data_IF_997186892256
#
_entry.id   IF_997186892256
#
_cell.length_a   1.000
_cell.length_b   1.000
_cell.length_c   1.000
_cell.angle_alpha   90.00
_cell.angle_beta   90.00
_cell.angle_gamma   90.00
#
_symmetry.space_group_name_H-M   'P 1'
#
loop_
_entity.id
_entity.type
_entity.pdbx_description
1 polymer ?
#
# COMPACT_ATOMS: atom_id res chain seq x y z
N UNK A 1 11.59 35.39 13.38
CA UNK A 1 11.62 34.19 13.08
C UNK A 1 12.64 34.10 11.49
N UNK A 2 13.17 32.52 11.81
CA UNK A 2 14.05 33.16 10.48
C UNK A 2 13.80 32.31 8.94
N UNK A 3 13.95 33.04 8.62
CA UNK A 3 13.04 32.93 6.63
C UNK A 3 13.72 31.60 6.13
N UNK A 4 12.40 31.06 5.47
CA UNK A 4 12.42 29.24 5.25
C UNK A 4 13.76 29.50 4.18
N UNK A 5 14.45 28.30 4.09
CA UNK A 5 14.66 28.20 2.33
C UNK A 5 14.34 28.14 1.16
N UNK A 6 14.67 28.72 0.07
CA UNK A 6 14.07 28.58 -1.19
C UNK A 6 14.17 26.55 -1.05
N UNK A 7 12.76 25.78 -2.30
CA UNK A 7 12.41 24.85 -2.19
C UNK A 7 12.31 24.31 -0.64
N UNK A 8 12.07 24.84 0.65
CA UNK A 8 12.17 24.10 1.90
C UNK A 8 10.41 23.67 1.72
N UNK A 9 10.44 22.33 1.98
CA UNK A 9 8.86 21.82 2.09
C UNK A 9 8.63 21.23 3.88
N UNK A 10 7.35 21.92 4.26
CA UNK A 10 7.05 21.93 5.39
C UNK A 10 5.58 21.36 5.18
N UNK A 11 5.02 20.63 6.54
CA UNK A 11 3.55 20.13 6.74
C UNK A 11 3.22 21.61 7.29
N UNK A 12 1.41 21.36 6.49
CA UNK A 12 0.64 22.56 7.25
C UNK A 12 -0.68 21.80 7.09
N UNK A 13 -1.53 22.10 8.70
CA UNK A 13 -2.30 21.63 9.15
C UNK A 13 -3.45 22.28 8.03
N UNK A 14 -3.53 23.28 7.45
CA UNK A 14 -4.71 23.92 6.97
C UNK A 14 -4.70 24.08 5.29
N UNK A 15 -6.00 24.18 5.01
CA UNK A 15 -5.79 24.27 4.13
C UNK A 15 -6.30 25.01 2.62
N UNK A 16 -4.75 25.86 3.03
CA UNK A 16 -4.39 26.75 1.72
C UNK A 16 -2.79 27.04 2.16
N UNK A 17 -2.05 27.15 0.71
CA UNK A 17 -0.62 27.63 1.00
C UNK A 17 -0.69 29.42 1.22
N UNK A 18 0.42 29.46 2.17
CA UNK A 18 0.14 30.99 2.63
C UNK A 18 0.85 31.85 1.84
N UNK A 19 1.40 33.12 1.79
CA UNK A 19 2.22 33.71 0.64
C UNK A 19 3.46 33.31 0.35
N UNK A 20 3.90 33.03 -0.28
CA UNK A 20 5.08 32.75 -0.78
C UNK A 20 5.75 31.25 -0.62
N UNK A 21 4.47 30.42 -0.38
CA UNK A 21 4.76 29.10 -0.31
C UNK A 21 3.55 28.81 -1.87
N UNK A 22 3.55 27.46 -2.16
CA UNK A 22 2.90 26.59 -2.99
C UNK A 22 2.51 25.49 -3.01
N UNK A 23 1.32 24.36 -2.87
CA UNK A 23 1.06 23.25 -2.64
C UNK A 23 1.96 22.25 -3.87
N UNK A 24 2.26 21.28 -2.80
CA UNK A 24 2.99 20.11 -3.58
C UNK A 24 2.03 19.25 -4.29
N UNK A 25 1.63 19.67 -5.36
CA UNK A 25 0.74 19.20 -6.38
C UNK A 25 1.14 18.67 -7.51
N UNK A 26 2.27 18.65 -7.96
CA UNK A 26 2.91 18.54 -9.45
C UNK A 26 2.75 19.84 -10.36
N UNK A 27 2.15 20.68 -9.88
CA UNK A 27 2.10 21.34 -10.81
C UNK A 27 3.40 22.55 -11.99
N UNK A 28 3.09 22.94 -12.65
CA UNK A 28 3.72 23.20 -13.72
C UNK A 28 4.27 25.17 -13.08
N UNK A 29 5.03 25.35 -12.98
CA UNK A 29 5.72 26.54 -12.94
C UNK A 29 6.72 27.55 -14.02
N UNK A 30 6.02 28.61 -14.47
CA UNK A 30 7.38 29.46 -15.46
C UNK A 30 8.89 29.48 -14.56
N UNK A 31 9.61 28.55 -15.41
CA UNK A 31 10.77 29.25 -15.39
C UNK A 31 11.21 30.88 -14.81
N UNK A 32 11.24 31.53 -15.80
CA UNK A 32 11.69 33.04 -16.05
C UNK A 32 11.02 33.91 -14.77
N UNK A 33 9.62 33.51 -13.78
CA UNK A 33 9.70 33.81 -12.48
C UNK A 33 10.10 33.19 -11.22
N UNK A 34 10.31 31.55 -11.21
CA UNK A 34 11.04 30.83 -10.38
C UNK A 34 12.80 30.87 -10.66
N UNK A 35 13.35 30.94 -11.03
CA UNK A 35 14.77 31.04 -11.17
C UNK A 35 15.69 30.31 -10.46
N UNK A 36 15.33 30.71 -9.48
CA UNK A 36 16.03 30.59 -7.81
C UNK A 36 15.66 29.27 -7.24
N UNK A 37 14.18 28.74 -7.73
CA UNK A 37 13.33 27.60 -7.92
C UNK A 37 13.96 26.66 -8.17
N UNK A 38 14.13 26.63 -9.29
CA UNK A 38 14.43 26.12 -10.80
C UNK A 38 15.99 25.31 -9.99
N UNK A 39 17.06 26.80 -10.10
CA UNK A 39 17.98 26.06 -10.04
C UNK A 39 18.59 24.97 -8.70
N UNK A 40 17.35 24.88 -8.05
CA UNK A 40 17.76 23.58 -7.02
C UNK A 40 16.70 22.54 -7.15
N UNK A 41 15.48 22.84 -7.96
CA UNK A 41 14.70 21.42 -8.10
C UNK A 41 15.28 20.77 -9.94
N UNK A 42 15.69 21.55 -10.79
CA UNK A 42 15.58 21.27 -12.43
C UNK A 42 14.20 20.91 -12.53
N UNK A 43 14.29 19.68 -13.36
CA UNK A 43 13.28 18.79 -13.84
C UNK A 43 12.44 17.66 -13.36
N UNK A 44 13.32 17.29 -11.85
CA UNK A 44 13.42 16.08 -11.61
C UNK A 44 12.02 15.87 -10.92
N UNK A 45 11.00 17.18 -11.14
CA UNK A 45 9.72 16.42 -10.82
C UNK A 45 8.75 16.76 -12.47
N UNK A 46 9.50 17.10 -13.08
CA UNK A 46 8.75 17.02 -14.29
C UNK A 46 8.71 18.21 -15.30
N UNK A 47 7.82 19.13 -16.27
CA UNK A 47 8.25 20.07 -17.47
C UNK A 47 9.08 19.82 -18.22
N UNK A 48 9.63 21.07 -18.76
CA UNK A 48 10.23 21.28 -20.15
C UNK A 48 12.31 21.82 -20.11
N UNK A 49 12.44 21.88 -18.98
CA UNK A 49 13.61 22.81 -18.22
C UNK A 49 13.92 24.09 -19.18
N UNK A 50 12.84 24.51 -20.06
CA UNK A 50 13.01 25.69 -20.92
C UNK A 50 12.07 26.87 -20.63
N UNK A 51 11.34 26.56 -20.83
CA UNK A 51 9.74 27.18 -20.56
C UNK A 51 9.41 27.04 -18.55
N UNK A 52 9.16 26.11 -18.47
CA UNK A 52 8.66 25.70 -17.35
C UNK A 52 9.73 24.29 -16.41
N UNK A 53 9.07 23.91 -15.11
CA UNK A 53 9.52 22.97 -14.41
C UNK A 53 8.60 22.63 -13.62
N UNK A 54 8.40 21.23 -12.89
CA UNK A 54 7.15 20.84 -12.19
C UNK A 54 7.19 21.11 -10.85
N UNK A 55 6.73 21.17 -9.53
CA UNK A 55 6.60 21.06 -7.99
C UNK A 55 6.67 19.58 -7.96
N UNK A 56 7.31 19.50 -7.24
CA UNK A 56 6.70 17.85 -6.07
C UNK A 56 5.48 17.99 -6.58
N UNK A 57 5.10 16.52 -6.29
CA UNK A 57 3.44 15.66 -5.98
C UNK A 57 3.30 14.98 -5.21
N UNK A 58 2.78 15.61 -3.95
CA UNK A 58 2.90 14.86 -2.77
C UNK A 58 1.43 14.54 -2.34
N UNK A 59 0.21 14.73 -3.35
CA UNK A 59 -1.08 13.95 -3.16
C UNK A 59 -1.23 12.41 -2.85
N UNK A 60 -1.73 12.07 -1.78
CA UNK A 60 -1.73 10.45 -1.31
C UNK A 60 -0.55 9.77 -1.33
N UNK A 61 0.52 10.62 -1.05
CA UNK A 61 2.26 9.69 -1.05
C UNK A 61 2.47 10.17 -0.02
N UNK A 62 3.51 9.26 0.86
CA UNK A 62 4.11 9.29 1.71
C UNK A 62 6.20 9.18 1.37
N UNK A 63 6.56 10.40 2.16
CA UNK A 63 7.86 10.80 1.29
C UNK A 63 9.00 10.09 2.16
N UNK A 64 9.62 9.63 1.16
CA UNK A 64 10.83 9.14 1.43
C UNK A 64 11.97 9.57 1.16
N UNK A 65 13.44 9.39 1.95
CA UNK A 65 14.54 9.44 1.77
C UNK A 65 15.23 8.77 0.76
N UNK A 66 15.72 9.62 -0.67
CA UNK A 66 16.54 9.05 -1.87
C UNK A 66 18.26 8.51 -1.24
N UNK A 67 18.59 7.24 -2.47
CA UNK A 67 19.72 6.81 -2.45
C UNK A 67 19.00 5.52 -1.82
N UNK A 68 21.11 4.70 -1.14
CA UNK A 68 20.59 3.12 -0.91
C UNK A 68 21.40 3.08 -0.01
N UNK A 69 20.64 3.15 1.04
CA UNK A 69 21.11 2.79 2.87
C UNK A 69 21.85 1.43 3.20
N UNK A 70 22.10 0.91 4.21
CA UNK A 70 22.89 -0.18 4.13
C UNK A 70 22.11 -1.20 3.85
N UNK A 71 22.07 -2.14 3.35
CA UNK A 71 20.87 -3.15 3.41
C UNK A 71 19.57 -3.08 2.25
N UNK A 72 19.42 -1.47 1.73
CA UNK A 72 17.93 -1.14 1.24
C UNK A 72 18.45 -1.38 -0.16
N UNK A 73 16.99 -0.64 -0.99
CA UNK A 73 16.91 -1.16 -2.41
C UNK A 73 17.44 0.43 -2.42
N UNK A 74 17.84 0.74 -3.82
CA UNK A 74 18.32 2.29 -3.99
C UNK A 74 17.06 3.06 -4.35
N UNK A 75 16.61 3.77 -4.43
CA UNK A 75 16.18 4.84 -5.23
C UNK A 75 16.32 5.74 -5.27
N UNK A 76 15.68 6.47 -6.50
CA UNK A 76 16.02 8.20 -6.98
C UNK A 76 15.13 9.08 -6.64
N UNK A 77 16.05 10.34 -6.40
CA UNK A 77 15.21 11.20 -5.83
C UNK A 77 13.74 11.67 -7.27
N UNK A 78 12.78 11.58 -6.59
CA UNK A 78 11.52 12.25 -7.76
C UNK A 78 10.75 10.82 -8.12
N UNK A 79 11.88 9.50 -7.80
CA UNK A 79 11.06 8.37 -8.15
C UNK A 79 10.05 8.00 -7.84
N UNK A 80 8.92 7.36 -8.00
CA UNK A 80 7.81 7.10 -7.26
C UNK A 80 7.33 5.72 -7.18
N UNK A 81 6.74 4.82 -6.04
CA UNK A 81 6.65 3.79 -6.55
C UNK A 81 5.33 3.20 -5.40
N UNK A 82 4.99 2.18 -4.97
CA UNK A 82 3.82 1.92 -4.21
C UNK A 82 2.78 1.20 -4.44
N UNK A 83 2.21 0.93 -3.59
CA UNK A 83 0.43 0.76 -3.96
C UNK A 83 -0.22 0.43 -2.92
N UNK A 84 -1.75 1.22 -2.89
CA UNK A 84 -2.53 1.15 -1.91
C UNK A 84 -3.16 0.04 -1.93
N UNK A 85 -3.66 -0.91 -2.74
CA UNK A 85 -4.00 -2.34 -2.63
C UNK A 85 -3.19 -3.58 -3.11
N UNK A 86 -2.91 -4.42 -2.20
CA UNK A 86 -2.49 -5.97 -2.95
C UNK A 86 -3.43 -6.76 -3.33
N UNK A 87 -3.84 -7.40 -4.23
CA UNK A 87 -4.27 -8.76 -3.93
C UNK A 87 -2.98 -9.76 -3.58
N UNK A 88 -3.79 -10.59 -2.55
CA UNK A 88 -2.37 -11.73 -2.12
C UNK A 88 -2.63 -12.91 -3.20
N UNK A 89 -1.35 -12.93 -3.71
CA UNK A 89 -1.58 -14.77 -4.74
C UNK A 89 -0.97 -15.50 -3.78
N UNK A 90 -1.11 -17.17 -4.24
CA UNK A 90 -1.52 -18.09 -3.59
C UNK A 90 0.50 -18.42 -3.31
N UNK A 91 0.91 -17.78 -3.61
CA UNK A 91 2.58 -18.25 -3.94
C UNK A 91 3.04 -17.29 -2.59
N UNK A 92 2.22 -15.76 -2.08
CA UNK A 92 2.06 -15.28 -1.18
C UNK A 92 1.67 -15.76 0.35
N UNK A 93 1.05 -16.61 0.42
CA UNK A 93 0.36 -17.40 1.52
C UNK A 93 1.01 -19.11 1.82
N UNK A 94 1.23 -19.25 2.93
CA UNK A 94 1.98 -20.51 3.31
C UNK A 94 1.07 -21.80 2.67
N UNK A 95 1.77 -22.27 2.05
CA UNK A 95 0.97 -23.84 1.27
C UNK A 95 0.33 -24.52 2.88
N UNK A 96 -1.21 -25.00 2.67
CA UNK A 96 -1.66 -25.54 3.64
C UNK A 96 -3.14 -26.48 2.65
N UNK A 97 -3.00 -27.50 3.38
CA UNK A 97 -4.00 -28.29 2.78
C UNK A 97 -5.47 -28.81 3.96
N UNK A 98 -6.18 -29.21 3.48
CA UNK A 98 -7.32 -29.32 4.27
C UNK A 98 -7.54 -31.00 3.93
N UNK A 99 -7.89 -31.56 4.53
CA UNK A 99 -8.50 -33.35 4.65
C UNK A 99 -9.34 -33.89 5.20
N UNK A 100 -10.57 -33.97 4.50
CA UNK A 100 -11.26 -34.52 5.02
C UNK A 100 -11.43 -35.37 5.32
N UNK A 101 -11.90 -36.27 6.51
CA UNK A 101 -12.19 -37.55 7.13
C UNK A 101 -13.42 -37.94 7.16
N UNK A 102 -13.51 -39.05 7.35
CA UNK A 102 -14.84 -39.65 7.43
C UNK A 102 -15.00 -40.85 7.69
N UNK A 103 -15.74 -41.48 8.62
CA UNK A 103 -15.80 -43.67 9.30
C UNK A 103 -16.72 -43.74 7.89
N UNK A 104 -16.44 -44.91 7.12
CA UNK A 104 -16.60 -46.15 6.24
C UNK A 104 -18.09 -46.43 6.83
N UNK A 105 -18.71 -46.37 7.62
CA UNK A 105 -19.56 -46.69 8.11
C UNK A 105 -21.18 -46.51 7.31
N UNK A 106 -22.40 -47.48 7.26
CA UNK A 106 -23.08 -47.38 6.20
C UNK A 106 -24.24 -46.44 6.78
N UNK A 107 -24.31 -45.36 5.76
CA UNK A 107 -25.15 -43.88 6.66
C UNK A 107 -26.74 -44.47 6.80
N UNK A 108 -27.29 -43.86 8.13
CA UNK A 108 -28.32 -44.22 8.60
C UNK A 108 -29.38 -43.81 7.68
N UNK A 109 -29.20 -42.50 6.74
CA UNK A 109 -30.20 -42.12 5.92
C UNK A 109 -29.74 -42.19 4.62
N UNK A 110 -30.47 -42.83 3.61
CA UNK A 110 -30.31 -42.65 2.36
C UNK A 110 -30.75 -41.41 1.25
N UNK A 111 -31.20 -40.51 1.72
CA UNK A 111 -31.66 -39.76 0.91
C UNK A 111 -31.19 -38.79 1.52
N UNK A 112 -30.18 -37.81 0.50
CA UNK A 112 -29.06 -36.89 1.09
C UNK A 112 -30.54 -35.38 1.14
N UNK A 113 -30.44 -34.30 2.21
CA UNK A 113 -31.27 -33.50 2.20
C UNK A 113 -30.50 -32.06 3.09
N UNK A 114 -31.14 -30.82 3.07
CA UNK A 114 -30.45 -29.73 3.77
C UNK A 114 -30.23 -29.77 5.24
N UNK A 115 -30.95 -30.93 6.12
CA UNK A 115 -31.26 -31.09 7.32
C UNK A 115 -30.15 -31.84 7.45
N UNK A 116 -29.56 -32.73 6.83
CA UNK A 116 -28.67 -33.85 6.37
C UNK A 116 -26.51 -33.69 7.08
N UNK A 117 -26.50 -34.28 7.88
CA UNK A 117 -24.76 -34.00 7.54
C UNK A 117 -23.95 -35.73 7.55
N UNK A 118 -22.45 -35.43 7.32
CA UNK A 118 -22.00 -36.13 6.76
C UNK A 118 -21.51 -37.20 8.35
N UNK A 119 -21.47 -36.34 9.50
CA UNK A 119 -21.43 -36.95 10.62
C UNK A 119 -22.24 -36.33 11.52
N UNK A 120 -23.39 -36.99 12.38
CA UNK A 120 -23.81 -36.25 13.58
C UNK A 120 -23.42 -37.26 14.61
N UNK A 121 -22.28 -36.46 15.54
CA UNK A 121 -22.43 -36.43 17.00
C UNK A 121 -23.59 -36.60 17.60
N UNK A 122 -24.39 -37.76 18.23
CA UNK A 122 -25.33 -37.67 19.42
C UNK A 122 -24.56 -38.71 20.56
N UNK A 123 -24.69 -37.96 21.34
CA UNK A 123 -23.98 -38.10 22.74
C UNK A 123 -22.05 -38.54 22.67
N UNK A 124 -21.58 -38.04 21.77
CA UNK A 124 -20.39 -38.64 21.19
C UNK A 124 -19.27 -37.50 22.16
N UNK A 125 -18.40 -37.76 22.54
CA UNK A 125 -17.06 -36.72 22.41
C UNK A 125 -16.69 -35.94 21.14
N UNK A 126 -17.05 -34.98 21.48
CA UNK A 126 -17.14 -33.80 20.09
C UNK A 126 -15.37 -33.59 19.51
N UNK A 127 -14.60 -33.90 20.85
CA UNK A 127 -13.18 -33.83 20.16
C UNK A 127 -12.44 -35.84 21.33
N UNK A 128 -12.09 -36.15 20.28
CA UNK A 128 -11.51 -37.76 20.41
C UNK A 128 -10.61 -37.91 19.45
N UNK A 129 -9.66 -39.00 20.26
CA UNK A 129 -8.23 -39.09 19.09
C UNK A 129 -9.15 -39.96 18.04
N UNK A 130 -9.12 -39.71 16.59
CA UNK A 130 -9.09 -40.16 15.30
C UNK A 130 -9.32 -41.72 15.24
N UNK A 131 -10.25 -42.51 15.33
CA UNK A 131 -10.14 -44.33 15.19
C UNK A 131 -10.51 -44.68 13.84
N UNK A 132 -10.06 -45.36 12.93
CA UNK A 132 -10.70 -46.13 11.81
C UNK A 132 -11.37 -44.69 10.89
N UNK A 133 -10.65 -43.83 10.61
CA UNK A 133 -11.34 -42.77 9.07
C UNK A 133 -10.57 -42.92 8.33
N UNK A 134 -11.59 -42.75 7.19
CA UNK A 134 -11.08 -42.48 5.80
C UNK A 134 -11.10 -41.15 5.27
N UNK A 135 -10.07 -41.02 3.79
CA UNK A 135 -10.10 -39.87 3.57
C UNK A 135 -11.10 -39.85 2.19
N UNK A 136 -12.18 -38.58 2.71
CA UNK A 136 -13.04 -38.44 1.16
C UNK A 136 -12.70 -37.96 0.27
N UNK A 137 -13.24 -37.65 -0.85
CA UNK A 137 -12.96 -37.77 -2.30
C UNK A 137 -12.38 -36.12 -2.54
N UNK A 138 -11.70 -35.70 -2.62
CA UNK A 138 -10.70 -34.29 -2.70
C UNK A 138 -11.76 -33.22 -3.44
N UNK A 139 -12.71 -33.64 -4.32
CA UNK A 139 -13.98 -32.30 -4.62
C UNK A 139 -14.86 -32.61 -3.64
N UNK A 140 -14.80 -33.09 -2.25
CA UNK A 140 -15.87 -32.77 -1.24
C UNK A 140 -15.39 -31.26 -0.73
N UNK A 141 -13.89 -30.71 -0.74
CA UNK A 141 -13.77 -29.69 -0.41
C UNK A 141 -13.35 -28.36 -1.70
N UNK A 142 -13.90 -27.57 -1.82
CA UNK A 142 -13.74 -26.48 -2.87
C UNK A 142 -12.88 -25.68 -2.35
N UNK A 143 -11.87 -25.04 -3.53
CA UNK A 143 -10.99 -24.04 -2.94
C UNK A 143 -11.89 -22.85 -2.44
N UNK A 144 -11.23 -22.18 -1.57
CA UNK A 144 -11.98 -20.66 -0.76
C UNK A 144 -10.72 -19.67 -1.15
N UNK A 145 -11.40 -18.78 -1.28
CA UNK A 145 -10.73 -17.52 -1.85
C UNK A 145 -11.00 -16.60 -3.17
N UNK A 146 -11.00 -15.63 -2.86
CA UNK A 146 -11.56 -14.14 -4.09
C UNK A 146 -10.93 -13.92 -4.35
N UNK A 147 -9.58 -13.71 -4.51
CA UNK A 147 -8.42 -12.62 -5.35
C UNK A 147 -8.98 -11.74 -5.03
N UNK A 148 -9.35 -10.98 -3.97
CA UNK A 148 -10.17 -9.36 -3.74
C UNK A 148 -8.59 -8.89 -3.35
N UNK A 149 -8.38 -7.66 -3.62
CA UNK A 149 -7.37 -6.93 -3.19
C UNK A 149 -7.77 -6.07 -1.56
N UNK A 150 -6.49 -6.27 -0.80
CA UNK A 150 -7.13 -5.95 0.55
C UNK A 150 -6.00 -4.49 0.60
N UNK A 151 -6.59 -3.64 1.37
CA UNK A 151 -5.75 -2.50 1.79
C UNK A 151 -4.28 -2.84 2.01
N UNK A 152 -3.08 -2.07 1.59
CA UNK A 152 -1.93 -1.96 1.98
C UNK A 152 -1.34 -0.45 2.90
N UNK A 153 -2.02 0.81 2.89
CA UNK A 153 -2.20 1.45 3.64
C UNK A 153 -1.65 1.39 5.13
N UNK A 154 -1.09 1.89 5.43
CA UNK A 154 -0.57 2.22 6.94
C UNK A 154 -1.92 2.87 7.64
N UNK A 155 -2.06 3.21 8.82
CA UNK A 155 -3.25 3.84 9.24
C UNK A 155 -2.59 5.45 9.32
N UNK A 156 -3.12 6.46 8.72
CA UNK A 156 -2.29 7.74 7.98
C UNK A 156 -3.49 8.98 8.49
N UNK A 157 -3.01 10.02 8.57
CA UNK A 157 -3.77 11.08 9.01
C UNK A 157 -3.24 12.35 8.07
N UNK A 158 -3.94 12.89 7.31
CA UNK A 158 -3.69 13.81 5.72
C UNK A 158 -3.21 15.50 6.56
N UNK A 159 -2.08 15.63 5.76
CA UNK A 159 -1.82 17.29 6.03
C UNK A 159 -1.30 18.22 4.35
N UNK A 160 -1.43 18.91 4.53
CA UNK A 160 -0.98 19.77 3.44
C UNK A 160 0.44 19.81 3.14
N UNK A 161 1.14 19.06 2.13
CA UNK A 161 2.83 19.79 2.19
C UNK A 161 2.67 20.93 1.38
N UNK A 162 3.38 21.53 1.66
CA UNK A 162 3.66 23.20 0.93
C UNK A 162 5.16 23.03 0.40
N UNK A 163 6.13 23.78 -0.45
CA UNK A 163 7.06 24.30 -0.68
C UNK A 163 7.41 25.95 -0.48
N UNK A 164 8.40 26.63 -0.15
CA UNK A 164 8.64 27.51 -0.20
C UNK A 164 9.02 28.14 -1.80
N UNK A 165 8.70 28.83 -2.37
CA UNK A 165 8.61 29.57 -3.51
C UNK A 165 9.78 30.40 -3.62
N UNK A 166 9.64 31.29 -1.96
CA UNK A 166 10.69 32.71 -1.67
C UNK A 166 11.50 32.28 -0.63
N UNK A 167 12.32 32.79 -0.14
CA UNK A 167 13.01 32.42 0.94
C UNK A 167 14.66 32.62 0.92
N UNK A 168 15.52 32.03 1.66
CA UNK A 168 16.80 32.51 2.05
C UNK A 168 17.74 30.75 0.75
N UNK A 169 18.36 31.76 -0.19
CA UNK A 169 18.88 30.93 -1.24
C UNK A 169 19.94 29.99 -0.50
N UNK A 170 19.80 28.08 -0.34
CA UNK A 170 20.41 27.19 0.87
C UNK A 170 22.12 27.10 0.04
N UNK A 171 23.16 27.65 0.94
CA UNK A 171 24.32 28.11 0.44
C UNK A 171 25.35 25.97 -0.03
N UNK A 172 25.32 26.06 -1.06
CA UNK A 172 26.43 24.37 -1.34
C UNK A 172 27.30 24.76 -0.71
N UNK A 173 27.44 23.85 0.65
CA UNK A 173 28.94 23.62 1.05
C UNK A 173 29.97 22.63 0.59
#
# INVERSE_FOLDING_TARGET
>A
MADPFVAEIRIFPFNFAPRGWAWCDGQLLPLSQNTALFSLLGTTYGGNGKSNFALPDLQGRAPMHPGQGPGLSLHDLGETGGSDTVTLLESEIPSHSHGLQTFNDVGEDRIPGPSESLARSTGGSLYAAPAGLTPMAAQSLAPAGGDQPHNNMMPYLTFYFNIALQGVFPPRG
#
